data_IF_832609449561
#
_entry.id   IF_832609449561
#
_cell.length_a   1.000
_cell.length_b   1.000
_cell.length_c   1.000
_cell.angle_alpha   90.00
_cell.angle_beta   90.00
_cell.angle_gamma   90.00
#
_symmetry.space_group_name_H-M   'P 1'
#
loop_
_entity.id
_entity.type
_entity.pdbx_description
1 polymer ?
#
# COMPACT_ATOMS: atom_id res chain seq x y z
N UNK A 1 8.24 14.83 -4.30
CA UNK A 1 7.72 14.00 -5.40
C UNK A 1 8.35 12.66 -4.80
N UNK A 2 7.80 11.30 -4.39
CA UNK A 2 8.37 10.30 -4.17
C UNK A 2 8.61 9.50 -5.54
N UNK A 3 10.29 9.78 -6.21
CA UNK A 3 10.51 9.12 -6.67
C UNK A 3 9.97 7.86 -7.13
N UNK A 4 9.89 7.76 -8.41
CA UNK A 4 9.44 6.03 -8.51
C UNK A 4 9.61 4.78 -8.81
N UNK A 5 11.32 5.28 -8.59
CA UNK A 5 12.14 4.13 -8.82
C UNK A 5 12.63 3.10 -7.69
N UNK A 6 13.08 4.20 -6.40
CA UNK A 6 13.02 3.52 -5.19
C UNK A 6 12.01 3.59 -4.43
N UNK A 7 10.64 3.65 -4.54
CA UNK A 7 9.32 2.78 -4.11
C UNK A 7 9.06 1.32 -4.86
N UNK A 8 9.40 1.50 -6.21
CA UNK A 8 9.32 0.28 -6.49
C UNK A 8 10.67 -0.63 -6.22
N UNK A 9 11.69 -0.19 -6.36
CA UNK A 9 12.71 -1.47 -5.11
C UNK A 9 12.37 -1.69 -4.24
N UNK A 10 11.63 -1.27 -2.95
CA UNK A 10 11.52 -0.51 -1.85
C UNK A 10 10.22 -2.30 -1.61
N UNK A 11 9.11 -1.69 -2.37
CA UNK A 11 7.95 -2.79 -2.65
C UNK A 11 8.65 -3.82 -3.46
N UNK A 12 9.28 -3.91 -4.08
CA UNK A 12 10.02 -5.23 -4.69
C UNK A 12 10.47 -6.19 -3.38
N UNK A 13 11.10 -5.75 -2.65
CA UNK A 13 11.83 -6.31 -1.16
C UNK A 13 10.28 -6.49 0.05
N UNK A 14 9.08 -6.61 -0.38
CA UNK A 14 8.35 -6.56 0.05
C UNK A 14 7.19 -7.16 -0.35
N UNK A 15 7.01 -8.89 -0.56
CA UNK A 15 6.14 -8.69 -1.80
C UNK A 15 4.57 -9.26 -1.56
N UNK A 16 4.50 -9.23 0.35
CA UNK A 16 2.96 -9.13 1.21
C UNK A 16 2.49 -7.68 0.63
N UNK A 17 3.40 -6.83 0.95
CA UNK A 17 2.79 -5.60 0.53
C UNK A 17 2.44 -5.51 -0.90
N UNK A 18 3.82 -5.63 -1.90
CA UNK A 18 3.13 -5.99 -3.81
C UNK A 18 1.74 -5.94 -3.68
N UNK A 19 1.67 -7.56 -3.04
CA UNK A 19 0.56 -8.49 -2.95
C UNK A 19 -1.10 -7.77 -2.47
N UNK A 20 -0.82 -7.41 -1.71
CA UNK A 20 -1.96 -6.23 -0.96
C UNK A 20 -2.38 -5.08 -2.10
N UNK A 21 -1.24 -4.21 -2.36
CA UNK A 21 -1.50 -3.22 -3.16
C UNK A 21 -2.25 -3.44 -4.61
N UNK A 22 -1.44 -4.74 -5.45
CA UNK A 22 -1.97 -5.09 -6.55
C UNK A 22 -3.39 -5.71 -6.02
N UNK A 23 -3.84 -6.10 -4.73
CA UNK A 23 -5.15 -6.68 -5.25
C UNK A 23 -5.94 -5.09 -4.82
N UNK A 24 -5.81 -4.10 -4.21
CA UNK A 24 -6.38 -3.35 -3.82
C UNK A 24 -6.95 -2.88 -5.39
N UNK A 25 -5.64 -2.17 -6.03
CA UNK A 25 -6.18 -1.64 -7.22
C UNK A 25 -6.80 -2.52 -8.29
N UNK A 26 -6.30 -3.51 -8.52
CA UNK A 26 -6.56 -4.27 -9.55
C UNK A 26 -8.30 -5.76 -9.10
N UNK A 27 -8.65 -5.36 -8.08
CA UNK A 27 -9.75 -6.20 -7.57
C UNK A 27 -10.65 -5.15 -6.61
N UNK A 28 -10.37 -4.68 -5.64
CA UNK A 28 -10.71 -4.20 -4.26
C UNK A 28 -11.90 -3.24 -4.70
N UNK A 29 -11.15 -1.75 -5.59
CA UNK A 29 -11.09 -0.74 -6.07
C UNK A 29 -12.03 -1.14 -7.10
N UNK A 30 -11.96 -1.83 -8.28
CA UNK A 30 -13.05 -2.21 -9.65
C UNK A 30 -14.55 -2.32 -9.13
N UNK A 31 -14.11 -3.90 -8.47
CA UNK A 31 -15.66 -4.49 -7.42
C UNK A 31 -16.40 -3.27 -7.10
N UNK A 32 -16.17 -2.48 -6.08
CA UNK A 32 -16.99 -1.13 -5.55
C UNK A 32 -17.63 -0.38 -6.06
N UNK A 33 -16.37 0.07 -7.20
CA UNK A 33 -17.00 0.90 -8.15
C UNK A 33 -18.19 0.57 -9.01
N UNK A 34 -17.88 -0.99 -9.81
CA UNK A 34 -19.19 -1.32 -10.33
C UNK A 34 -20.13 -2.15 -9.62
N UNK A 35 -20.29 -2.27 -8.01
CA UNK A 35 -21.48 -2.61 -7.64
C UNK A 35 -21.99 -0.69 -7.21
N UNK A 36 -21.38 0.22 -6.76
CA UNK A 36 -21.78 1.05 -7.08
C UNK A 36 -22.80 1.71 -8.05
N UNK A 37 -22.00 1.61 -9.48
CA UNK A 37 -22.96 1.58 -10.51
C UNK A 37 -23.93 1.06 -10.90
N UNK A 38 -23.90 -0.21 -10.85
CA UNK A 38 -24.85 -1.19 -10.66
C UNK A 38 -26.09 -0.77 -9.46
N UNK A 39 -26.01 -0.13 -8.17
CA UNK A 39 -27.35 -0.17 -7.61
C UNK A 39 -27.34 0.98 -7.65
N UNK A 40 -26.79 2.24 -8.29
CA UNK A 40 -27.29 3.30 -8.29
C UNK A 40 -28.62 3.21 -9.38
N UNK A 41 -28.14 2.94 -10.48
CA UNK A 41 -29.20 2.57 -11.01
C UNK A 41 -30.33 2.33 -11.53
N UNK A 42 -30.16 0.62 -10.50
CA UNK A 42 -31.89 0.06 -9.18
C UNK A 42 -32.49 1.57 -8.66
N UNK A 43 -31.13 1.62 -8.20
CA UNK A 43 -31.65 2.57 -6.74
C UNK A 43 -33.17 3.81 -7.55
N UNK A 44 -32.66 4.31 -8.94
CA UNK A 44 -32.94 5.19 -9.18
C UNK A 44 -34.51 4.34 -9.69
N UNK A 45 -34.48 3.32 -9.96
CA UNK A 45 -35.65 2.18 -10.60
C UNK A 45 -36.94 2.26 -9.18
N UNK A 46 -36.20 1.90 -8.46
CA UNK A 46 -36.72 1.76 -6.61
C UNK A 46 -36.05 2.83 -5.69
N UNK A 47 -37.11 3.41 -5.55
CA UNK A 47 -36.44 4.63 -4.01
C UNK A 47 -36.53 3.69 -2.79
N UNK A 48 -35.55 3.82 -2.25
CA UNK A 48 -36.11 3.34 -0.31
C UNK A 48 -34.99 2.74 0.31
N UNK A 49 -33.87 2.59 -0.40
CA UNK A 49 -32.91 1.60 -0.04
C UNK A 49 -31.43 2.14 0.65
N UNK A 50 -30.54 1.71 1.45
CA UNK A 50 -29.19 2.71 1.91
C UNK A 50 -28.38 3.28 0.59
N UNK A 51 -27.84 4.54 0.60
CA UNK A 51 -27.74 5.02 -0.55
C UNK A 51 -26.52 4.98 -0.79
N UNK A 52 -26.18 4.29 -2.64
CA UNK A 52 -25.03 3.58 -2.73
C UNK A 52 -23.88 4.50 -2.75
N UNK A 53 -23.90 6.20 -3.26
CA UNK A 53 -23.03 6.76 -2.66
C UNK A 53 -22.47 6.56 -1.52
N UNK A 54 -23.03 6.46 -0.50
CA UNK A 54 -22.60 6.81 0.70
C UNK A 54 -21.91 5.04 1.11
N UNK A 55 -22.67 4.08 0.62
CA UNK A 55 -21.80 2.60 0.76
C UNK A 55 -20.31 2.91 -0.07
N UNK A 56 -20.53 3.19 -1.19
CA UNK A 56 -18.83 3.51 -1.86
C UNK A 56 -18.21 4.14 -0.80
N UNK A 57 -18.48 5.59 -0.28
CA UNK A 57 -17.87 6.22 0.11
C UNK A 57 -16.95 5.35 1.43
N UNK A 58 -17.90 4.67 2.42
CA UNK A 58 -17.21 3.82 3.27
C UNK A 58 -16.39 2.70 2.63
N UNK A 59 -16.42 2.04 1.86
CA UNK A 59 -15.93 1.23 1.07
C UNK A 59 -14.18 1.76 0.81
N UNK A 60 -14.49 3.15 -0.39
CA UNK A 60 -13.10 3.87 -0.25
C UNK A 60 -12.29 4.08 0.62
N UNK A 61 -12.79 4.76 1.78
CA UNK A 61 -12.29 4.93 3.00
C UNK A 61 -11.60 3.75 3.47
N UNK A 62 -12.49 2.69 3.17
CA UNK A 62 -11.37 1.57 3.95
C UNK A 62 -10.59 1.18 3.23
N UNK A 63 -10.38 1.34 2.39
CA UNK A 63 -9.31 0.73 1.23
C UNK A 63 -8.59 2.04 1.28
N UNK A 64 -8.35 3.24 1.03
CA UNK A 64 -7.40 4.37 2.08
C UNK A 64 -6.60 4.19 3.06
N UNK A 65 -7.58 3.55 3.81
CA UNK A 65 -6.99 3.33 5.41
C UNK A 65 -5.90 2.24 5.23
N UNK A 66 -6.08 0.88 4.37
CA UNK A 66 -5.37 0.18 4.19
C UNK A 66 -3.71 0.57 3.34
N UNK A 67 -4.25 1.29 2.40
CA UNK A 67 -3.42 1.30 1.79
C UNK A 67 -2.54 2.60 2.44
N UNK A 68 -2.73 3.47 3.46
CA UNK A 68 -2.29 4.50 4.17
C UNK A 68 -1.35 3.63 4.93
N UNK A 69 -1.70 2.38 5.56
CA UNK A 69 -1.21 1.81 6.97
C UNK A 69 0.09 1.15 6.00
N UNK A 70 -0.01 0.64 4.90
CA UNK A 70 0.90 -0.32 4.42
C UNK A 70 1.77 0.83 3.95
N UNK A 71 1.78 2.70 3.55
CA UNK A 71 2.76 2.98 3.30
C UNK A 71 3.59 3.58 4.47
N UNK A 72 2.65 3.52 5.92
CA UNK A 72 3.13 3.69 7.00
C UNK A 72 4.34 2.51 7.24
N UNK A 73 4.24 1.12 7.13
CA UNK A 73 4.96 -0.01 7.40
C UNK A 73 6.55 0.28 6.20
N UNK A 74 6.33 0.59 4.82
CA UNK A 74 6.99 0.57 3.98
C UNK A 74 8.19 1.98 4.66
N UNK A 75 7.56 3.17 5.48
CA UNK A 75 8.27 4.36 5.68
C UNK A 75 8.92 3.76 7.03
N UNK A 76 8.52 2.91 7.96
CA UNK A 76 9.12 2.51 9.17
C UNK A 76 10.30 1.46 8.68
N UNK A 77 9.91 0.64 7.64
CA UNK A 77 10.94 -0.21 7.65
C UNK A 77 12.23 0.14 7.01
N UNK A 78 12.35 1.75 6.31
CA UNK A 78 13.35 2.24 5.61
C UNK A 78 14.39 2.83 6.70
N UNK A 79 14.39 3.19 7.79
CA UNK A 79 14.79 3.50 8.76
C UNK A 79 15.73 2.28 9.41
N UNK A 80 15.10 1.25 9.89
CA UNK A 80 15.73 -0.34 10.27
C UNK A 80 16.81 -0.91 9.27
N UNK A 81 16.21 -0.39 8.15
CA UNK A 81 17.07 -1.18 6.85
C UNK A 81 18.87 -0.21 6.60
N UNK A 82 18.68 1.28 7.05
CA UNK A 82 19.54 1.88 6.94
C UNK A 82 20.44 1.87 7.89
N UNK A 83 19.97 1.43 9.53
CA UNK A 83 20.91 1.10 10.79
C UNK A 83 21.33 0.08 10.34
N UNK A 84 20.50 -1.00 9.47
CA UNK A 84 21.49 -2.31 9.22
C UNK A 84 22.61 -2.50 8.47
N UNK A 85 22.28 -1.45 7.32
CA UNK A 85 23.23 -1.24 5.76
C UNK A 85 24.82 -0.52 6.60
N UNK A 86 24.22 0.23 7.75
CA UNK A 86 25.44 1.41 8.21
C UNK A 86 26.24 0.32 9.09
N UNK A 87 25.45 -0.73 9.79
CA UNK A 87 26.19 -1.30 11.07
C UNK A 87 27.00 -2.53 9.78
N UNK A 88 26.76 -3.51 8.81
CA UNK A 88 27.40 -4.21 7.78
C UNK A 88 28.29 -3.12 7.33
N UNK A 89 28.40 -2.03 6.92
CA UNK A 89 29.25 -1.15 6.40
C UNK A 89 30.50 -0.93 7.37
N UNK A 90 30.39 -0.49 8.86
CA UNK A 90 30.96 -0.75 9.62
C UNK A 90 31.31 -1.66 10.09
N UNK A 91 31.04 -2.69 10.54
CA UNK A 91 31.73 -4.24 10.50
C UNK A 91 32.66 -4.93 9.60
N UNK A 92 32.01 -4.57 7.97
CA UNK A 92 33.19 -5.47 7.08
C UNK A 92 34.22 -4.09 7.12
N UNK A 93 34.29 -2.37 7.35
CA UNK A 93 35.59 -1.63 7.05
C UNK A 93 36.19 -1.81 8.46
N UNK A 94 35.62 -2.14 9.58
CA UNK A 94 36.46 -2.90 10.80
C UNK A 94 37.56 -4.34 10.59
N UNK A 95 36.51 -5.32 9.71
CA UNK A 95 37.25 -6.32 9.82
C UNK A 95 38.18 -6.02 8.62
N UNK A 96 38.30 -5.35 7.76
CA UNK A 96 39.45 -5.23 6.30
C UNK A 96 40.84 -4.53 7.22
N UNK A 97 40.35 -4.31 8.85
CA UNK A 97 41.48 -3.00 9.04
C UNK A 97 42.69 -4.28 9.85
N UNK A 98 42.62 -5.52 10.46
CA UNK A 98 43.23 -6.22 11.03
C UNK A 98 44.00 -7.16 9.93
N UNK A 99 45.14 -6.91 9.15
CA UNK A 99 45.93 -7.74 8.23
C UNK A 99 46.68 -6.64 7.87
N UNK A 100 48.02 -6.21 8.75
CA UNK A 100 49.38 -5.96 8.86
C UNK A 100 50.13 -6.84 9.29
#
# INVERSE_FOLDING_TARGET
MLDRGWVAELLAHDPEGVHVLSRIVRRDLPEAVDSFVRTRWWTRMTPGTESPELHLERQLGLLKKDAERLAAGLREAEPRRQESHTRYLEDRGGTGGISA
#
